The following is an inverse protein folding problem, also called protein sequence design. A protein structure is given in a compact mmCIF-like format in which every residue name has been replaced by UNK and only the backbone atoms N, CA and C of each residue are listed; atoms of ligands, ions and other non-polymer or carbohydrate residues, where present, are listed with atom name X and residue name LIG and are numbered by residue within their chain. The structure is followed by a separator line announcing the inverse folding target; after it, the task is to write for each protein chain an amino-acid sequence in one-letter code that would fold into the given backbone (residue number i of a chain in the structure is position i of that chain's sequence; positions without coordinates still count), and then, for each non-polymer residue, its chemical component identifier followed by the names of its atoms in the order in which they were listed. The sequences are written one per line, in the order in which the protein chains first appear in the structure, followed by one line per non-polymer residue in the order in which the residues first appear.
data_IF_395372381929
#
_entry.id   IF_395372381929
#
_cell.length_a   1.000
_cell.length_b   1.000
_cell.length_c   1.000
_cell.angle_alpha   90.00
_cell.angle_beta   90.00
_cell.angle_gamma   90.00
#
_symmetry.space_group_name_H-M   'P 1'
#
loop_
_entity.id
_entity.type
_entity.pdbx_description
1 polymer ?
#
# COMPACT_ATOMS: atom_id res chain seq x y z
N UNK A 1 32.23 42.96 -7.75
CA UNK A 1 31.50 42.57 -7.03
C UNK A 1 31.01 43.25 -5.67
N UNK A 2 31.75 43.71 -5.06
CA UNK A 2 31.45 44.54 -3.19
C UNK A 2 31.54 46.02 -3.68
N UNK A 3 30.99 46.41 -5.02
CA UNK A 3 30.48 47.93 -4.65
C UNK A 3 29.17 48.53 -4.78
N UNK A 4 28.19 47.42 -4.41
CA UNK A 4 26.98 47.47 -4.63
C UNK A 4 26.14 47.26 -3.11
N UNK A 5 27.23 46.46 -1.72
CA UNK A 5 26.58 46.20 -1.02
C UNK A 5 26.34 47.28 0.27
N UNK A 6 27.40 48.87 0.19
CA UNK A 6 27.57 49.60 0.62
C UNK A 6 26.08 50.66 0.39
N UNK A 7 25.67 50.44 -0.09
CA UNK A 7 24.00 51.38 -0.72
C UNK A 7 22.80 51.30 0.36
N UNK A 8 22.51 49.98 0.44
CA UNK A 8 21.88 49.14 1.24
C UNK A 8 21.58 49.66 2.79
N UNK A 9 22.89 50.25 3.64
CA UNK A 9 23.07 49.72 4.81
C UNK A 9 22.66 51.43 5.48
N UNK A 10 22.58 52.18 4.59
CA UNK A 10 21.97 54.00 4.55
C UNK A 10 20.33 54.20 4.98
N UNK A 11 19.83 53.19 4.69
CA UNK A 11 17.95 53.51 4.53
C UNK A 11 17.15 52.76 5.53
N UNK A 12 16.79 53.11 6.81
CA UNK A 12 15.87 51.93 7.65
C UNK A 12 14.65 51.89 6.94
N UNK A 13 13.81 53.18 6.34
CA UNK A 13 12.59 52.97 6.11
C UNK A 13 12.49 51.98 4.46
N UNK A 14 13.78 51.77 3.70
CA UNK A 14 13.74 50.79 2.74
C UNK A 14 13.51 49.50 2.75
N UNK A 15 14.57 49.26 4.07
CA UNK A 15 14.09 47.66 4.58
C UNK A 15 13.02 47.52 5.32
N UNK A 16 12.61 48.28 6.02
CA UNK A 16 11.10 47.80 6.59
C UNK A 16 9.96 47.85 5.49
N UNK A 17 10.52 48.48 4.18
CA UNK A 17 9.30 48.49 3.01
C UNK A 17 8.87 47.22 2.63
N UNK A 18 10.42 46.70 2.11
CA UNK A 18 10.96 45.38 1.60
C UNK A 18 10.08 44.14 2.68
N UNK A 19 10.45 44.33 3.73
CA UNK A 19 9.83 43.36 4.99
C UNK A 19 8.68 42.67 4.73
N UNK A 20 7.50 44.62 5.00
CA UNK A 20 6.06 44.19 5.03
C UNK A 20 5.99 43.80 3.28
N UNK A 21 6.43 44.03 2.43
CA UNK A 21 5.88 43.83 1.04
C UNK A 21 6.05 42.17 1.00
N UNK A 22 7.50 41.51 1.48
CA UNK A 22 7.86 40.01 1.52
C UNK A 22 6.59 39.30 2.23
N UNK A 23 6.45 40.09 3.85
CA UNK A 23 5.79 39.52 4.65
C UNK A 23 3.89 38.93 4.49
N UNK A 24 3.46 40.45 3.36
CA UNK A 24 1.97 40.61 2.80
C UNK A 24 2.20 39.63 1.31
N UNK A 25 2.88 39.19 0.77
CA UNK A 25 2.81 38.45 -0.43
C UNK A 25 3.01 37.34 0.35
N UNK A 26 4.31 36.47 1.30
CA UNK A 26 4.02 34.85 1.84
C UNK A 26 2.97 34.95 2.91
N UNK A 27 2.01 36.28 3.51
CA UNK A 27 0.71 35.34 3.72
C UNK A 27 -0.36 35.04 3.02
N UNK A 28 -0.28 36.24 1.61
CA UNK A 28 -1.09 36.17 0.96
C UNK A 28 -1.21 35.02 0.04
N UNK A 29 0.27 34.41 -0.50
CA UNK A 29 0.57 33.01 -0.97
C UNK A 29 -0.25 31.96 0.27
N UNK A 30 -0.05 32.09 1.50
CA UNK A 30 0.21 31.00 2.50
C UNK A 30 -1.61 30.91 2.70
N UNK A 31 -2.40 31.93 2.51
CA UNK A 31 -3.91 31.69 2.46
C UNK A 31 -3.92 31.16 1.12
N UNK A 32 -4.17 31.70 -0.24
CA UNK A 32 -4.62 31.35 -1.41
C UNK A 32 -3.89 29.72 -1.49
N UNK A 33 -2.97 28.82 -0.87
CA UNK A 33 -2.89 27.55 -0.90
C UNK A 33 -3.52 26.87 -0.12
N UNK A 34 -4.02 27.34 1.22
CA UNK A 34 -5.07 26.99 2.29
C UNK A 34 -6.24 26.87 1.92
N UNK A 35 -6.81 27.78 1.19
CA UNK A 35 -7.96 27.65 0.27
C UNK A 35 -8.22 27.45 -0.68
N UNK A 36 -7.37 27.11 -1.60
CA UNK A 36 -6.94 25.99 -2.40
C UNK A 36 -6.74 24.67 -2.28
N UNK A 37 -6.59 24.55 -1.20
CA UNK A 37 -6.62 22.83 -0.21
C UNK A 37 -8.03 22.90 0.41
N UNK A 38 -8.76 23.70 0.81
CA UNK A 38 -10.01 23.51 1.84
C UNK A 38 -10.69 23.15 -0.15
N UNK A 39 -11.36 23.69 -0.69
CA UNK A 39 -11.82 24.18 -2.14
C UNK A 39 -11.73 22.43 -3.30
N UNK A 40 -10.98 21.65 -2.61
CA UNK A 40 -10.77 20.27 -3.62
C UNK A 40 -11.74 19.22 -2.89
N UNK A 41 -11.90 18.87 -1.79
CA UNK A 41 -12.75 17.55 -1.24
C UNK A 41 -13.56 18.02 -0.19
N UNK A 42 -14.99 19.10 -0.44
CA UNK A 42 -15.62 18.98 0.30
C UNK A 42 -16.77 17.51 -0.54
N UNK A 43 -16.81 16.54 0.09
CA UNK A 43 -17.39 15.13 0.33
C UNK A 43 -18.53 15.70 0.41
N UNK A 44 -19.85 15.20 -0.58
CA UNK A 44 -21.52 15.70 -0.21
C UNK A 44 -21.83 14.82 1.36
N UNK A 45 -22.03 15.29 2.16
CA UNK A 45 -22.76 14.54 3.08
C UNK A 45 -23.67 13.65 2.24
N UNK A 46 -23.15 12.18 2.62
CA UNK A 46 -23.96 11.18 2.06
C UNK A 46 -25.40 10.67 3.25
N UNK A 47 -26.62 11.02 2.39
CA UNK A 47 -27.82 10.88 3.06
C UNK A 47 -27.93 9.29 3.86
N UNK A 48 -28.11 9.31 5.44
CA UNK A 48 -28.42 7.86 5.93
C UNK A 48 -29.29 6.95 5.32
N UNK A 49 -30.21 7.53 4.60
CA UNK A 49 -31.30 6.68 3.87
C UNK A 49 -30.62 6.01 2.57
N UNK A 50 -29.50 6.42 2.11
CA UNK A 50 -28.97 5.62 0.84
C UNK A 50 -28.34 4.27 1.27
N UNK A 51 -27.52 4.91 2.35
CA UNK A 51 -26.62 3.58 3.52
C UNK A 51 -27.38 2.26 3.34
N UNK A 52 -28.52 2.33 3.62
CA UNK A 52 -29.21 1.18 3.50
C UNK A 52 -29.28 -0.01 1.96
N UNK A 53 -29.35 0.72 1.11
CA UNK A 53 -29.36 -0.22 -0.43
C UNK A 53 -27.92 -1.52 -0.53
N UNK A 54 -26.91 -1.00 0.18
CA UNK A 54 -25.42 -1.95 0.19
C UNK A 54 -25.21 -2.72 1.44
N UNK A 55 -26.21 -3.07 1.94
CA UNK A 55 -25.83 -3.82 3.04
C UNK A 55 -26.49 -5.11 2.59
N UNK A 56 -25.65 -6.35 2.36
CA UNK A 56 -26.17 -7.39 2.14
C UNK A 56 -26.40 -8.21 3.56
N UNK A 57 -27.87 -8.14 4.23
CA UNK A 57 -27.76 -8.28 5.40
C UNK A 57 -27.20 -9.09 6.14
N UNK A 58 -26.60 -9.03 7.24
CA UNK A 58 -25.92 -9.90 8.57
C UNK A 58 -24.83 -11.10 7.73
N UNK A 59 -24.30 -11.01 6.88
CA UNK A 59 -23.25 -11.62 6.56
C UNK A 59 -22.04 -11.40 7.72
N UNK A 60 -21.62 -12.41 8.61
CA UNK A 60 -20.20 -12.23 8.70
C UNK A 60 -19.61 -12.86 8.52
N UNK A 61 -18.27 -11.41 8.36
CA UNK A 61 -16.98 -12.01 7.26
C UNK A 61 -16.02 -13.43 7.49
N UNK A 62 -16.63 -14.42 8.43
CA UNK A 62 -16.34 -15.51 8.72
C UNK A 62 -16.76 -16.25 8.00
N UNK A 63 -18.30 -16.33 7.87
CA UNK A 63 -19.27 -16.66 7.39
C UNK A 63 -19.13 -16.90 5.18
N UNK A 64 -18.65 -15.75 5.17
CA UNK A 64 -18.56 -14.97 4.31
C UNK A 64 -17.48 -15.87 3.56
N UNK A 65 -16.17 -15.68 3.74
CA UNK A 65 -14.89 -16.31 3.35
C UNK A 65 -14.88 -18.11 3.49
N UNK A 66 -15.57 -18.44 4.79
CA UNK A 66 -15.17 -19.77 5.35
C UNK A 66 -14.20 -19.83 6.42
N UNK A 67 -13.85 -21.14 6.39
CA UNK A 67 -12.91 -21.36 7.57
C UNK A 67 -11.58 -21.06 7.40
N UNK A 68 -10.61 -20.87 8.15
CA UNK A 68 -9.19 -20.51 8.10
C UNK A 68 -8.41 -21.55 8.29
N UNK A 69 -7.43 -21.73 7.35
CA UNK A 69 -6.87 -23.09 8.22
C UNK A 69 -6.04 -23.21 8.63
N UNK A 70 -5.80 -23.64 9.68
CA UNK A 70 -4.29 -23.52 10.94
C UNK A 70 -3.28 -24.50 10.29
N UNK A 71 -2.36 -23.10 10.75
CA UNK A 71 -0.46 -24.00 10.52
C UNK A 71 0.01 -24.34 11.83
N UNK A 72 -0.65 -25.04 12.30
CA UNK A 72 -0.07 -25.50 13.58
C UNK A 72 1.03 -25.80 14.36
N UNK A 73 2.27 -26.22 13.51
CA UNK A 73 3.45 -26.51 13.52
C UNK A 73 4.22 -25.06 12.75
N UNK A 74 3.81 -23.74 12.71
CA UNK A 74 4.12 -23.03 11.41
C UNK A 74 5.21 -22.57 12.83
N UNK A 75 6.64 -22.11 12.45
CA UNK A 75 7.92 -21.59 12.86
C UNK A 75 8.37 -20.50 11.97
N UNK A 76 7.98 -19.52 11.94
CA UNK A 76 8.24 -18.21 10.80
C UNK A 76 9.76 -18.27 11.01
N UNK A 77 10.69 -18.29 11.71
CA UNK A 77 12.31 -18.56 11.76
C UNK A 77 12.66 -19.51 10.63
N UNK A 78 12.08 -20.57 10.32
CA UNK A 78 12.45 -21.45 9.51
C UNK A 78 11.56 -21.42 8.08
N UNK A 79 10.61 -20.72 7.89
CA UNK A 79 9.77 -20.38 6.70
C UNK A 79 10.45 -19.32 5.95
N UNK A 80 10.70 -20.26 4.17
CA UNK A 80 11.42 -19.07 3.38
C UNK A 80 10.35 -18.42 2.68
N UNK A 81 10.53 -17.28 1.99
CA UNK A 81 9.82 -16.62 1.13
C UNK A 81 9.77 -17.63 -0.20
N UNK A 82 7.98 -17.65 -0.42
CA UNK A 82 7.97 -18.11 -1.42
C UNK A 82 8.48 -17.76 -2.96
N UNK A 83 8.83 -18.17 -3.76
CA UNK A 83 9.24 -17.84 -4.89
C UNK A 83 7.90 -17.11 -6.11
N UNK A 84 7.35 -16.15 -6.05
CA UNK A 84 5.88 -15.76 -6.46
C UNK A 84 6.57 -15.54 -7.87
N UNK A 85 7.44 -14.47 -8.26
CA UNK A 85 7.76 -14.52 -9.46
C UNK A 85 7.34 -15.20 -10.72
N UNK A 86 6.94 -14.80 -11.91
CA UNK A 86 6.28 -15.38 -12.56
C UNK A 86 7.02 -14.67 -14.42
N UNK A 87 8.00 -15.19 -14.60
CA UNK A 87 8.35 -14.10 -16.03
C UNK A 87 8.11 -15.02 -17.12
N UNK A 88 7.63 -14.10 -18.28
CA UNK A 88 7.01 -14.28 -19.29
C UNK A 88 7.87 -13.67 -20.74
N UNK A 89 7.73 -14.18 -21.70
CA UNK A 89 9.12 -13.72 -22.54
C UNK A 89 8.13 -12.94 -23.15
N UNK A 90 6.77 -12.29 -23.36
CA UNK A 90 6.06 -11.09 -23.60
C UNK A 90 5.33 -10.49 -23.06
N UNK A 91 5.74 -9.68 -22.66
CA UNK A 91 4.36 -8.01 -21.31
C UNK A 91 3.39 -8.48 -22.08
N UNK A 92 2.16 -8.82 -21.41
CA UNK A 92 0.74 -8.28 -21.76
C UNK A 92 0.03 -7.76 -20.52
N UNK A 93 -0.14 -6.33 -20.54
CA UNK A 93 -0.85 -5.18 -19.28
C UNK A 93 -2.36 -6.07 -19.96
N UNK A 94 -2.65 -6.62 -18.57
CA UNK A 94 -3.90 -7.38 -18.09
C UNK A 94 -3.70 -7.53 -16.44
N UNK A 95 -4.73 -7.69 -15.96
CA UNK A 95 -5.29 -7.87 -14.60
C UNK A 95 -4.54 -8.64 -14.22
N UNK A 96 -4.25 -9.92 -14.25
CA UNK A 96 -3.44 -11.11 -14.19
C UNK A 96 -3.97 -11.61 -13.17
N UNK A 97 -5.26 -11.79 -13.02
CA UNK A 97 -5.70 -12.36 -11.40
C UNK A 97 -5.77 -13.67 -11.58
N UNK A 98 -5.64 -14.14 -10.22
CA UNK A 98 -5.89 -15.52 -10.12
C UNK A 98 -7.03 -15.71 -8.97
N UNK A 99 -7.07 -16.87 -8.67
CA UNK A 99 -8.04 -17.24 -7.45
C UNK A 99 -6.65 -17.65 -6.41
N UNK A 100 -7.22 -17.59 -4.62
CA UNK A 100 -7.02 -17.94 -4.18
C UNK A 100 -7.92 -17.71 -2.70
N UNK A 101 -7.54 -18.39 -1.75
CA UNK A 101 -8.51 -18.74 -0.14
C UNK A 101 -7.87 -17.58 0.60
N UNK A 102 -9.16 -17.43 1.68
CA UNK A 102 -8.73 -16.76 3.31
C UNK A 102 -7.47 -17.05 3.67
N UNK A 103 -6.78 -18.24 3.48
CA UNK A 103 -5.51 -18.57 4.42
C UNK A 103 -4.34 -17.67 3.90
N UNK A 104 -4.04 -17.14 2.41
CA UNK A 104 -3.18 -16.58 1.93
C UNK A 104 -3.58 -14.66 1.57
N UNK A 105 -4.30 -14.43 2.58
CA UNK A 105 -4.49 -12.84 2.99
C UNK A 105 -3.39 -12.17 3.34
N UNK A 106 -2.80 -13.13 4.38
CA UNK A 106 -1.70 -12.08 4.74
C UNK A 106 -0.24 -13.43 5.12
N UNK A 107 1.02 -13.21 4.77
CA UNK A 107 1.73 -13.78 4.87
C UNK A 107 2.76 -13.49 6.19
N UNK A 108 3.26 -14.40 6.57
CA UNK A 108 4.72 -14.27 7.46
C UNK A 108 5.97 -15.68 7.20
N UNK A 109 7.10 -14.85 7.04
CA UNK A 109 8.27 -16.17 6.82
C UNK A 109 9.37 -15.09 8.14
N UNK A 110 10.45 -15.83 7.60
CA UNK A 110 11.85 -15.54 8.96
C UNK A 110 12.28 -14.01 8.98
N UNK A 111 11.77 -13.56 7.45
CA UNK A 111 11.82 -11.81 7.85
C UNK A 111 10.69 -11.28 8.50
N UNK A 112 10.00 -11.74 9.01
CA UNK A 112 9.24 -11.09 10.00
C UNK A 112 9.82 -9.82 10.98
N UNK A 113 10.32 -10.61 11.72
CA UNK A 113 11.16 -9.28 12.37
C UNK A 113 11.96 -8.22 12.32
N UNK A 114 12.23 -8.49 11.25
CA UNK A 114 13.23 -7.58 11.03
C UNK A 114 12.48 -6.58 10.00
N UNK A 115 11.29 -7.16 9.34
CA UNK A 115 10.38 -6.32 8.64
C UNK A 115 9.62 -5.47 9.44
N UNK A 116 8.88 -5.77 10.51
CA UNK A 116 8.05 -4.65 11.89
C UNK A 116 8.71 -3.96 12.22
N UNK A 117 10.34 -4.34 12.17
CA UNK A 117 11.27 -2.97 13.33
C UNK A 117 11.02 -2.40 12.00
N UNK A 118 11.47 -2.20 10.65
CA UNK A 118 11.73 -1.57 9.65
C UNK A 118 10.46 -0.88 9.34
N UNK A 119 9.18 -1.21 9.56
CA UNK A 119 7.72 -0.48 9.02
C UNK A 119 7.56 0.02 10.57
N UNK A 120 8.11 -0.18 11.62
CA UNK A 120 7.77 0.81 13.01
C UNK A 120 8.81 2.15 12.88
N UNK A 121 9.63 1.88 12.22
CA UNK A 121 10.82 3.08 11.61
C UNK A 121 10.11 3.71 10.76
N UNK A 122 9.66 3.40 9.94
CA UNK A 122 9.37 4.21 8.67
C UNK A 122 7.73 5.29 8.95
N UNK A 123 7.18 4.48 9.63
CA UNK A 123 5.77 5.46 10.64
C UNK A 123 6.08 6.41 11.04
N UNK A 124 7.04 5.80 12.33
CA UNK A 124 7.73 6.94 13.04
C UNK A 124 8.53 7.84 12.41
N UNK A 125 8.64 7.98 11.52
CA UNK A 125 9.59 8.73 10.47
C UNK A 125 8.92 9.73 9.40
N UNK A 126 7.78 8.83 9.20
CA UNK A 126 6.84 9.40 7.81
C UNK A 126 5.47 8.78 8.31
N UNK A 127 4.72 9.29 9.17
CA UNK A 127 3.28 9.04 9.80
C UNK A 127 1.65 9.31 8.68
N UNK A 128 2.09 9.84 7.96
CA UNK A 128 1.59 9.26 6.24
C UNK A 128 1.28 8.34 5.85
N UNK A 129 2.23 7.26 6.23
CA UNK A 129 2.37 5.99 5.62
C UNK A 129 0.80 4.76 6.30
N UNK A 130 0.38 5.84 7.40
CA UNK A 130 -0.49 5.47 7.76
C UNK A 130 -1.81 6.27 7.67
N UNK A 131 -2.83 5.77 7.15
CA UNK A 131 -4.01 7.12 7.55
C UNK A 131 -5.17 6.58 7.30
N UNK A 132 -6.28 6.70 8.06
CA UNK A 132 -7.43 6.64 7.86
C UNK A 132 -8.69 7.92 7.99
N UNK A 133 -9.48 7.98 7.14
CA UNK A 133 -11.00 9.21 6.75
C UNK A 133 -11.88 8.28 7.48
N UNK A 134 -12.70 9.29 8.47
CA UNK A 134 -13.39 8.82 9.14
C UNK A 134 -14.61 8.19 8.43
N UNK A 135 -14.89 8.12 6.71
CA UNK A 135 -15.71 7.28 6.45
C UNK A 135 -15.18 6.04 6.28
N UNK A 136 -14.01 5.88 6.18
CA UNK A 136 -13.28 4.40 6.44
C UNK A 136 -13.08 3.76 7.46
N UNK A 137 -13.66 4.40 8.66
CA UNK A 137 -13.48 3.90 9.86
C UNK A 137 -14.19 2.71 10.26
N UNK A 138 -15.41 2.44 9.76
CA UNK A 138 -16.41 1.52 10.30
C UNK A 138 -16.05 0.11 8.97
N UNK A 139 -15.23 0.39 7.70
CA UNK A 139 -14.35 -1.18 7.07
C UNK A 139 -13.05 -0.95 8.31
N UNK A 140 -12.82 -0.20 8.32
CA UNK A 140 -11.17 -0.81 9.30
C UNK A 140 -11.46 -1.16 10.50
N UNK A 141 -12.58 -1.11 11.80
CA UNK A 141 -12.75 -1.55 12.33
C UNK A 141 -13.56 -2.84 12.06
N UNK A 142 -14.24 -3.08 10.99
CA UNK A 142 -14.81 -4.59 10.40
C UNK A 142 -13.43 -5.50 9.55
N UNK A 143 -12.85 -4.87 10.01
CA UNK A 143 -11.18 -5.94 8.86
C UNK A 143 -10.67 -6.45 10.79
N UNK A 144 -10.41 -4.97 11.20
CA UNK A 144 -9.47 -5.14 12.09
C UNK A 144 -9.81 -6.52 13.31
N UNK A 145 -11.16 -6.32 13.51
CA UNK A 145 -11.75 -7.60 13.94
C UNK A 145 -12.05 -8.56 13.61
N UNK A 146 -12.26 -8.66 12.10
CA UNK A 146 -11.62 -10.42 11.82
C UNK A 146 -10.84 -10.55 12.04
N UNK A 147 -9.35 -9.56 11.22
CA UNK A 147 -7.97 -10.31 11.97
C UNK A 147 -7.59 -10.57 12.95
N UNK A 148 -7.80 -9.21 14.19
CA UNK A 148 -7.24 -9.91 15.40
C UNK A 148 -8.29 -11.03 15.87
N UNK A 149 -9.57 -11.25 15.93
CA UNK A 149 -10.80 -12.35 16.77
C UNK A 149 -10.40 -13.68 16.02
N UNK A 150 -10.62 -13.56 14.57
CA UNK A 150 -10.73 -14.95 14.13
C UNK A 150 -9.34 -15.03 13.25
N UNK A 151 -8.99 -14.31 12.58
CA UNK A 151 -8.18 -14.78 11.05
C UNK A 151 -6.42 -15.15 12.00
N UNK A 152 -5.78 -14.58 12.23
CA UNK A 152 -4.29 -14.79 13.16
C UNK A 152 -4.31 -15.72 13.99
N UNK A 153 -5.55 -15.61 15.36
CA UNK A 153 -5.52 -17.18 16.17
C UNK A 153 -5.66 -18.40 15.67
N UNK A 154 -6.23 -18.12 14.53
CA UNK A 154 -6.54 -19.62 13.45
C UNK A 154 -5.21 -19.96 12.81
N UNK A 155 -4.99 -19.32 11.68
CA UNK A 155 -4.37 -19.16 11.04
C UNK A 155 -2.58 -19.38 11.52
N UNK A 156 -2.34 -18.74 12.66
CA UNK A 156 -0.64 -19.13 13.06
C UNK A 156 -1.17 -18.69 14.44
N UNK A 157 -1.41 -20.07 15.09
CA UNK A 157 -2.09 -19.99 16.72
C UNK A 157 -0.38 -20.39 17.17
N UNK A 158 1.05 -20.51 16.22
CA UNK A 158 2.36 -20.37 17.29
C UNK A 158 2.58 -19.14 17.69
N UNK A 159 2.04 -18.23 16.69
CA UNK A 159 2.31 -16.82 17.03
C UNK A 159 1.17 -16.64 18.04
N UNK A 160 0.02 -16.01 17.52
CA UNK A 160 -1.07 -15.20 18.07
C UNK A 160 -1.66 -16.35 18.65
N UNK A 161 -1.74 -15.73 20.20
CA UNK A 161 -3.25 -16.56 21.11
C UNK A 161 -3.89 -15.41 21.47
N UNK A 162 -5.05 -15.93 21.37
CA UNK A 162 -6.37 -15.12 22.45
C UNK A 162 -6.41 -15.05 23.95
N UNK A 163 -6.27 -14.23 24.20
CA UNK A 163 -5.93 -14.26 26.01
C UNK A 163 -7.70 -13.87 26.50
N UNK A 164 -8.86 -14.86 26.72
CA UNK A 164 -10.23 -14.46 27.33
C UNK A 164 -10.05 -13.47 28.27
N UNK A 165 -9.65 -13.65 29.17
CA UNK A 165 -9.38 -13.38 30.87
C UNK A 165 -8.69 -11.83 30.61
N UNK A 166 -7.46 -11.54 29.71
CA UNK A 166 -7.10 -10.14 29.11
C UNK A 166 -7.88 -9.18 28.02
N UNK A 167 -8.75 -10.06 27.30
CA UNK A 167 -9.12 -8.98 26.16
C UNK A 167 -8.41 -8.73 25.57
N UNK A 168 -7.28 -9.45 25.05
CA UNK A 168 -6.55 -9.44 24.00
C UNK A 168 -5.71 -10.50 23.03
N UNK A 169 -5.15 -10.15 21.66
CA UNK A 169 -4.72 -11.16 20.83
C UNK A 169 -3.43 -10.82 21.11
N UNK A 170 -2.31 -12.03 22.11
CA UNK A 170 -1.30 -11.55 22.03
C UNK A 170 -0.28 -12.34 20.97
N UNK A 171 0.70 -11.61 20.66
CA UNK A 171 1.93 -11.66 19.76
C UNK A 171 3.14 -12.14 20.61
N UNK A 172 2.56 -13.40 20.37
CA UNK A 172 4.30 -14.37 21.25
C UNK A 172 5.87 -13.93 20.92
N UNK A 173 5.87 -13.25 19.20
CA UNK A 173 7.23 -13.39 19.18
C UNK A 173 7.72 -11.69 19.09
N UNK A 174 6.55 -10.71 19.56
CA UNK A 174 6.90 -9.15 19.58
C UNK A 174 6.83 -8.55 20.93
N UNK A 175 5.81 -9.94 21.89
CA UNK A 175 4.94 -9.33 23.00
C UNK A 175 4.07 -8.40 23.23
N UNK A 176 3.73 -8.13 22.33
CA UNK A 176 2.62 -7.11 21.95
C UNK A 176 1.34 -7.50 22.20
N UNK A 177 0.39 -7.03 22.38
CA UNK A 177 -1.02 -7.27 23.29
C UNK A 177 -2.10 -6.48 21.93
N UNK A 178 -2.80 -7.00 21.35
CA UNK A 178 -3.79 -5.58 20.38
C UNK A 178 -4.83 -6.57 20.80
N UNK A 179 -5.86 -5.56 21.66
CA UNK A 179 -7.53 -5.36 22.37
C UNK A 179 -8.26 -6.28 21.21
N UNK A 180 -9.21 -7.04 21.68
CA UNK A 180 -9.95 -8.15 20.62
C UNK A 180 -11.08 -7.13 20.28
N UNK A 181 -11.50 -5.48 21.17
CA UNK A 181 -12.54 -4.89 20.89
C UNK A 181 -11.78 -3.68 20.12
N UNK A 182 -12.25 -3.28 18.89
CA UNK A 182 -11.45 -2.14 18.06
C UNK A 182 -11.13 -0.93 18.76
N UNK A 183 -10.19 -0.11 18.42
CA UNK A 183 -9.58 1.02 19.11
C UNK A 183 -10.80 1.94 18.78
N UNK A 184 -10.88 3.46 19.62
CA UNK A 184 -11.32 4.58 18.87
C UNK A 184 -11.10 5.16 17.87
N UNK A 185 -10.27 4.96 17.56
CA UNK A 185 -10.05 5.73 15.83
C UNK A 185 -9.80 4.45 14.70
N UNK A 186 -10.24 4.26 13.94
CA UNK A 186 -9.57 4.00 12.24
C UNK A 186 -7.90 3.95 12.18
N UNK A 187 -7.39 4.85 12.49
CA UNK A 187 -6.12 5.31 12.77
C UNK A 187 -5.31 4.30 13.66
N UNK A 188 -5.92 4.43 14.60
CA UNK A 188 -5.34 3.91 16.10
C UNK A 188 -5.51 2.31 15.80
N UNK A 189 -6.20 1.61 15.13
CA UNK A 189 -6.41 0.36 14.59
C UNK A 189 -5.39 -0.16 13.43
N UNK A 190 -5.27 0.65 12.60
CA UNK A 190 -4.62 0.38 11.57
C UNK A 190 -2.92 0.54 12.26
N UNK A 191 -2.60 1.36 13.32
CA UNK A 191 -1.08 1.36 13.31
C UNK A 191 -0.61 0.49 14.33
N UNK A 192 -1.98 -0.32 15.12
CA UNK A 192 -1.77 -1.81 15.97
C UNK A 192 -1.78 -2.79 14.74
N UNK A 193 -2.49 -2.84 13.83
CA UNK A 193 -1.79 -3.85 12.56
C UNK A 193 -0.77 -3.60 12.45
N UNK A 194 0.33 -2.10 11.50
CA UNK A 194 1.01 -2.32 11.11
C UNK A 194 2.23 -2.21 12.06
N UNK A 195 2.40 -2.65 13.09
CA UNK A 195 3.51 -2.74 14.07
C UNK A 195 3.51 -4.41 14.55
N UNK A 196 2.50 -5.37 14.06
CA UNK A 196 2.12 -6.71 13.80
C UNK A 196 1.77 -7.62 13.22
N UNK A 197 1.87 -6.86 11.71
CA UNK A 197 1.57 -7.68 10.30
C UNK A 197 2.76 -6.20 9.21
N UNK A 198 3.31 -7.29 8.24
CA UNK A 198 4.37 -7.31 7.27
C UNK A 198 3.71 -7.03 6.26
N UNK A 199 2.29 -6.54 5.91
CA UNK A 199 1.88 -6.54 4.95
C UNK A 199 1.20 -5.19 4.43
N UNK A 200 0.73 -4.64 3.56
CA UNK A 200 0.55 -2.71 3.03
C UNK A 200 -0.62 -3.68 2.87
N UNK A 201 -1.94 -2.42 3.40
CA UNK A 201 -3.36 -2.46 3.14
C UNK A 201 -3.76 -1.32 2.84
N UNK A 202 -4.43 -1.14 1.55
CA UNK A 202 -5.82 -0.37 0.82
C UNK A 202 -6.83 -0.50 0.87
N UNK A 203 -7.79 0.65 1.54
CA UNK A 203 -8.81 0.71 1.69
C UNK A 203 -9.66 1.10 0.63
N UNK A 204 -10.19 0.57 -0.30
CA UNK A 204 -10.96 1.22 -1.62
C UNK A 204 -12.50 1.30 -1.11
N UNK A 205 -12.87 2.49 -0.71
CA UNK A 205 -14.91 2.40 -0.14
C UNK A 205 -15.04 3.18 -1.55
N UNK A 206 -16.46 2.24 -1.41
CA UNK A 206 -17.51 2.61 -2.75
C UNK A 206 -18.08 4.01 -2.32
N UNK A 207 -18.50 4.92 -3.32
CA UNK A 207 -18.92 6.17 -3.37
C UNK A 207 -19.72 6.42 -3.66
N UNK A 208 -20.83 5.25 -3.72
CA UNK A 208 -22.50 5.37 -4.10
C UNK A 208 -22.80 5.77 -5.79
N UNK A 209 -21.87 6.18 -6.10
CA UNK A 209 -21.88 7.50 -7.49
C UNK A 209 -21.93 6.04 -8.59
N UNK A 210 -23.11 5.67 -9.24
CA UNK A 210 -22.83 4.86 -10.48
C UNK A 210 -21.90 5.50 -11.64
N UNK A 211 -21.70 6.85 -11.62
CA UNK A 211 -21.10 7.71 -13.12
C UNK A 211 -19.82 8.18 -12.60
N UNK A 212 -18.81 7.29 -12.86
CA UNK A 212 -17.98 7.97 -13.04
C UNK A 212 -16.48 7.58 -12.18
N UNK A 213 -17.06 7.65 -10.50
CA UNK A 213 -15.64 7.18 -9.60
C UNK A 213 -16.13 5.99 -8.23
N UNK A 214 -16.45 5.01 -8.56
CA UNK A 214 -17.23 4.26 -8.02
C UNK A 214 -16.24 3.62 -6.79
N UNK A 215 -15.14 3.90 -6.61
CA UNK A 215 -14.07 3.64 -5.35
C UNK A 215 -12.85 4.73 -5.30
N UNK A 216 -12.74 5.04 -3.84
CA UNK A 216 -11.44 6.14 -3.52
C UNK A 216 -10.89 4.81 -2.78
N UNK A 217 -10.00 5.47 -2.04
CA UNK A 217 -8.65 5.09 -1.29
C UNK A 217 -8.96 5.86 -0.18
N UNK A 218 -9.67 5.69 1.03
CA UNK A 218 -9.97 6.52 2.03
C UNK A 218 -9.22 5.66 3.32
N UNK A 219 -8.62 4.92 3.46
CA UNK A 219 -7.76 4.16 4.47
C UNK A 219 -6.97 3.71 3.82
N UNK A 220 -5.70 3.70 4.82
CA UNK A 220 -4.20 3.01 4.63
C UNK A 220 -3.40 2.23 5.35
N UNK A 221 -2.31 1.33 5.15
CA UNK A 221 -1.17 1.29 5.93
C UNK A 221 -0.20 1.18 4.50
N UNK A 222 0.70 1.88 4.13
CA UNK A 222 1.37 1.71 3.04
C UNK A 222 3.26 2.01 2.85
N UNK A 223 3.88 1.32 3.74
CA UNK A 223 5.08 1.59 4.55
C UNK A 223 5.81 1.24 3.24
N UNK A 224 5.64 0.60 2.46
CA UNK A 224 6.84 0.35 1.52
C UNK A 224 6.43 0.92 -0.61
N UNK A 225 6.05 2.06 -0.38
CA UNK A 225 5.33 2.35 -1.46
C UNK A 225 6.06 2.31 -2.38
N UNK A 226 6.32 1.84 -3.78
CA UNK A 226 6.98 1.67 -5.20
C UNK A 226 6.89 2.96 -5.84
N UNK A 227 7.67 3.80 -5.52
CA UNK A 227 7.76 5.63 -6.32
C UNK A 227 6.73 6.24 -6.12
N UNK A 228 5.90 6.37 -4.84
CA UNK A 228 4.51 6.86 -4.48
C UNK A 228 4.47 7.30 -3.15
N UNK A 229 3.88 8.61 -3.10
CA UNK A 229 3.46 9.33 -2.15
C UNK A 229 2.52 9.22 -1.21
N UNK A 230 2.64 8.07 -0.22
CA UNK A 230 1.54 7.44 0.59
C UNK A 230 -0.19 8.60 0.63
N UNK A 231 0.62 10.02 1.40
CA UNK A 231 -0.08 11.38 1.84
C UNK A 231 -0.69 11.86 0.07
N UNK A 232 -0.37 11.59 -0.84
CA UNK A 232 -0.69 12.26 -2.10
C UNK A 232 -2.27 11.26 -2.57
N UNK A 233 -2.27 10.00 -2.04
CA UNK A 233 -2.96 8.91 -2.57
C UNK A 233 -4.00 8.69 -1.96
N UNK A 234 -3.93 9.22 -0.63
CA UNK A 234 -5.71 9.39 -0.06
C UNK A 234 -7.03 10.11 -0.60
N UNK A 235 -7.83 9.96 -0.64
CA UNK A 235 -8.67 9.67 -1.28
C UNK A 235 -8.98 10.00 -3.23
N UNK A 236 -7.71 9.38 -3.42
CA UNK A 236 -7.66 8.84 -5.37
C UNK A 236 -8.23 7.76 -5.53
N UNK A 237 -9.30 8.08 -7.03
CA UNK A 237 -9.48 7.05 -7.28
C UNK A 237 -9.00 5.84 -8.10
N UNK A 238 -9.46 4.57 -8.44
CA UNK A 238 -8.63 3.74 -9.28
C UNK A 238 -8.00 4.03 -10.52
N UNK A 239 -8.10 4.93 -11.04
CA UNK A 239 -8.05 5.90 -11.98
C UNK A 239 -6.53 7.01 -11.98
N UNK A 240 -6.60 7.53 -10.48
CA UNK A 240 -5.48 8.12 -10.37
C UNK A 240 -4.48 7.11 -9.62
N UNK A 241 -4.82 6.16 -9.22
CA UNK A 241 -3.57 5.32 -8.18
C UNK A 241 -3.26 4.76 -9.63
N UNK A 242 -3.52 4.22 -10.59
CA UNK A 242 -2.92 3.58 -12.18
C UNK A 242 -2.44 4.67 -13.24
N UNK A 243 -3.02 5.98 -13.05
CA UNK A 243 -2.49 7.04 -13.75
C UNK A 243 -1.00 6.70 -14.80
N UNK A 244 0.35 6.32 -13.98
CA UNK A 244 1.58 6.13 -14.03
C UNK A 244 1.63 4.99 -15.02
N UNK A 245 0.66 3.73 -15.12
CA UNK A 245 0.85 2.82 -15.49
C UNK A 245 0.54 2.82 -17.46
N UNK A 246 1.19 2.72 -17.93
CA UNK A 246 1.52 2.90 -19.41
C UNK A 246 0.32 2.00 -20.19
N UNK A 247 -0.36 2.46 -20.84
CA UNK A 247 -1.49 1.70 -21.44
C UNK A 247 -2.58 1.48 -20.49
N UNK A 248 -2.46 2.13 -19.23
CA UNK A 248 -3.49 1.49 -18.16
C UNK A 248 -5.43 1.85 -18.89
N UNK A 249 -5.26 3.49 -19.37
CA UNK A 249 -6.17 4.19 -19.55
C UNK A 249 -7.25 3.28 -20.60
N UNK A 250 -6.24 3.37 -21.71
CA UNK A 250 -7.05 2.14 -23.01
C UNK A 250 -7.32 0.74 -22.58
N UNK A 251 -6.72 0.19 -22.19
CA UNK A 251 -6.79 -1.12 -22.07
C UNK A 251 -7.13 -2.13 -20.70
N UNK A 252 -7.21 -0.89 -19.55
CA UNK A 252 -7.62 -1.85 -18.39
C UNK A 252 -8.73 -0.96 -17.27
N UNK A 253 -8.76 0.58 -17.62
CA UNK A 253 -9.57 0.89 -17.02
C UNK A 253 -11.05 0.81 -16.69
N UNK A 254 -11.90 0.77 -18.10
CA UNK A 254 -12.78 0.26 -17.82
C UNK A 254 -13.52 -1.21 -18.05
N UNK A 255 -12.42 -1.92 -17.84
CA UNK A 255 -12.81 -3.07 -17.48
C UNK A 255 -12.22 -3.72 -15.73
N UNK A 256 -11.19 -2.93 -14.94
CA UNK A 256 -10.52 -3.14 -13.85
C UNK A 256 -12.41 -2.24 -12.88
N UNK A 257 -12.90 -1.17 -13.65
CA UNK A 257 -13.92 -0.71 -13.12
C UNK A 257 -15.26 -1.59 -12.84
N UNK A 258 -15.52 -2.22 -13.81
CA UNK A 258 -16.39 -3.30 -14.04
C UNK A 258 -15.49 -4.46 -13.09
N UNK A 259 -15.09 -4.55 -12.69
CA UNK A 259 -14.24 -5.91 -12.34
C UNK A 259 -14.84 -5.20 -10.49
N UNK A 260 -14.21 -3.93 -10.06
CA UNK A 260 -14.71 -3.36 -8.42
C UNK A 260 -15.84 -3.43 -8.52
N UNK A 261 -16.67 -3.60 -9.29
CA UNK A 261 -18.12 -3.08 -8.91
C UNK A 261 -19.24 -4.16 -8.63
N UNK A 262 -18.71 -5.13 -9.87
CA UNK A 262 -19.20 -6.38 -9.52
C UNK A 262 -18.65 -7.28 -8.59
N UNK A 263 -17.57 -7.00 -8.15
CA UNK A 263 -16.56 -8.14 -6.75
C UNK A 263 -17.61 -8.09 -5.48
N UNK A 264 -17.78 -9.64 -5.74
CA UNK A 264 -18.56 -10.22 -4.49
C UNK A 264 -18.39 -10.63 -3.34
N UNK A 265 -19.00 -10.37 -1.75
CA UNK A 265 -18.08 -10.75 -0.86
C UNK A 265 -17.73 -12.31 -0.85
N UNK A 266 -16.89 -13.14 -0.62
CA UNK A 266 -16.46 -14.51 -0.68
C UNK A 266 -15.62 -14.80 -1.50
N UNK A 267 -15.34 -13.94 -2.60
CA UNK A 267 -14.62 -14.20 -3.65
C UNK A 267 -12.96 -13.33 -2.95
N UNK A 268 -12.36 -14.27 -3.36
CA UNK A 268 -10.74 -13.64 -3.08
C UNK A 268 -10.05 -13.84 -4.65
N UNK A 269 -9.25 -12.93 -4.77
CA UNK A 269 -8.42 -13.20 -5.91
C UNK A 269 -6.63 -12.45 -5.68
N UNK A 270 -5.61 -13.31 -5.94
CA UNK A 270 -4.94 -12.76 -6.08
C UNK A 270 -3.90 -12.31 -7.59
N UNK A 271 -2.43 -11.96 -7.47
CA UNK A 271 -1.61 -11.59 -8.51
C UNK A 271 -0.39 -11.28 -8.39
N UNK A 272 0.60 -11.62 -8.95
CA UNK A 272 1.92 -11.21 -8.30
C UNK A 272 2.07 -10.02 -9.81
N UNK A 273 3.20 -9.11 -9.02
CA UNK A 273 3.86 -8.05 -10.10
C UNK A 273 5.38 -8.25 -10.01
N UNK A 274 6.05 -7.91 -11.05
CA UNK A 274 7.81 -7.80 -10.44
C UNK A 274 8.57 -6.49 -11.11
N UNK A 275 9.61 -6.07 -10.46
CA UNK A 275 9.96 -5.13 -11.12
C UNK A 275 11.44 -5.62 -10.60
N UNK A 276 12.73 -4.69 -11.41
CA UNK A 276 13.82 -4.94 -10.92
C UNK A 276 13.91 -3.74 -10.01
N UNK A 277 14.75 -3.92 -8.89
CA UNK A 277 15.34 -3.30 -7.47
C UNK A 277 16.90 -2.87 -7.83
N UNK A 278 17.58 -1.66 -7.30
CA UNK A 278 18.51 -1.81 -7.21
C UNK A 278 19.09 -1.69 -5.24
N UNK A 279 17.77 -1.47 -4.64
CA UNK A 279 17.89 -1.51 -3.16
C UNK A 279 17.42 -2.59 -2.28
N UNK A 280 18.39 -3.30 -1.76
CA UNK A 280 17.67 -4.56 -1.12
C UNK A 280 16.72 -4.05 0.47
N UNK A 281 15.79 -4.95 0.70
CA UNK A 281 15.03 -4.62 1.66
C UNK A 281 15.55 -4.60 3.47
N UNK A 282 16.97 -4.82 3.08
CA UNK A 282 17.48 -4.64 4.50
C UNK A 282 18.00 -3.29 4.68
N UNK A 283 17.95 -2.01 3.29
CA UNK A 283 18.04 -0.91 3.70
C UNK A 283 16.84 -0.32 3.55
N UNK A 284 16.29 -0.64 3.95
CA UNK A 284 14.98 0.18 4.26
C UNK A 284 14.84 1.46 4.68
N UNK A 285 15.53 2.13 5.38
CA UNK A 285 15.41 3.42 5.70
C UNK A 285 15.67 4.22 4.25
N UNK A 286 16.02 3.85 3.43
CA UNK A 286 16.34 4.22 2.47
C UNK A 286 14.88 4.10 0.59
N UNK A 287 14.43 3.41 1.65
CA UNK A 287 13.14 3.04 0.27
C UNK A 287 12.48 4.20 0.48
N UNK A 288 12.18 5.36 0.39
CA UNK A 288 12.06 6.64 0.38
C UNK A 288 12.72 7.11 -0.79
N UNK A 289 13.78 7.09 -0.93
CA UNK A 289 15.12 8.17 -1.49
C UNK A 289 15.26 7.19 -3.10
N UNK A 290 13.97 8.01 -4.47
CA UNK A 290 14.46 8.24 -5.19
C UNK A 290 15.58 7.49 -6.22
N UNK A 291 15.17 7.35 -7.70
CA UNK A 291 16.17 6.79 -8.68
C UNK A 291 17.37 7.16 -8.65
N UNK A 292 18.33 6.21 -8.49
CA UNK A 292 19.95 6.59 -9.01
C UNK A 292 20.12 7.72 -10.53
N UNK A 293 20.63 8.40 -10.04
CA UNK A 293 20.99 9.09 -11.37
C UNK A 293 21.77 8.81 -12.10
N UNK A 294 21.55 9.04 -13.63
CA UNK A 294 21.79 8.25 -14.90
C UNK A 294 23.45 8.09 -14.43
N UNK A 295 24.12 9.03 -13.94
CA UNK A 295 25.69 8.39 -14.04
C UNK A 295 26.06 7.49 -12.78
N UNK A 296 24.92 6.69 -11.96
CA UNK A 296 25.57 5.79 -10.98
C UNK A 296 25.04 4.36 -11.55
N UNK A 297 24.40 4.57 -12.72
CA UNK A 297 23.98 2.95 -13.38
C UNK A 297 25.16 2.59 -13.85
N UNK A 298 26.09 2.75 -14.18
CA UNK A 298 27.64 1.99 -14.50
C UNK A 298 27.97 1.52 -13.61
N UNK A 299 28.41 1.35 -12.26
CA UNK A 299 28.86 0.74 -11.61
C UNK A 299 28.00 -0.32 -10.40
N UNK A 300 26.83 -1.01 -10.76
CA UNK A 300 26.32 -1.93 -10.43
C UNK A 300 26.72 -2.97 -10.68
N UNK A 301 27.27 -3.59 -9.68
CA UNK A 301 27.34 -4.93 -9.10
C UNK A 301 26.15 -5.41 -9.02
N UNK A 302 26.09 -6.92 -9.72
CA UNK A 302 25.20 -7.99 -9.02
C UNK A 302 24.74 -8.07 -8.24
N UNK A 303 25.20 -8.08 -7.27
CA UNK A 303 24.86 -8.36 -5.89
C UNK A 303 24.31 -7.09 -4.83
N UNK A 304 24.26 -6.18 -5.73
CA UNK A 304 23.73 -4.92 -5.82
C UNK A 304 21.98 -4.99 -6.15
N UNK A 305 21.78 -6.09 -7.04
CA UNK A 305 20.53 -5.83 -8.10
C UNK A 305 19.42 -7.08 -7.09
N UNK A 306 18.33 -6.81 -7.17
CA UNK A 306 17.26 -7.09 -6.68
C UNK A 306 16.10 -7.63 -7.85
N UNK A 307 15.58 -8.65 -7.54
CA UNK A 307 13.90 -8.94 -8.05
C UNK A 307 12.68 -8.67 -7.47
N UNK A 308 12.10 -7.53 -7.12
CA UNK A 308 11.31 -6.80 -6.61
C UNK A 308 9.78 -7.59 -7.00
N UNK A 309 8.97 -8.47 -5.95
CA UNK A 309 8.00 -8.84 -6.64
C UNK A 309 6.44 -8.45 -5.10
N UNK A 310 5.62 -8.19 -5.93
CA UNK A 310 4.06 -7.75 -4.81
C UNK A 310 3.36 -8.79 -4.95
N UNK A 311 3.65 -10.41 -4.07
CA UNK A 311 1.88 -10.33 -4.09
C UNK A 311 0.83 -9.52 -3.45
N UNK A 312 -0.24 -9.35 -4.53
CA UNK A 312 -1.26 -8.46 -4.54
C UNK A 312 -2.58 -9.58 -4.41
N UNK A 313 -3.34 -9.36 -2.95
CA UNK A 313 -4.61 -10.03 -2.76
C UNK A 313 -5.39 -8.92 -3.15
N UNK A 314 -6.79 -9.37 -3.41
CA UNK A 314 -8.46 -8.43 -3.17
C UNK A 314 -8.82 -9.32 -2.52
N UNK A 315 -9.81 -8.77 -1.82
CA UNK A 315 -11.79 -9.49 -1.03
C UNK A 315 -12.39 -7.98 -0.59
N UNK A 316 -13.50 -8.24 -0.78
CA UNK A 316 -14.62 -7.40 -0.29
C UNK A 316 -14.67 -7.43 0.84
N UNK A 317 -14.79 -6.77 2.26
CA UNK A 317 -15.77 -7.09 3.40
C UNK A 317 -17.15 -6.76 2.88
N UNK A 318 -17.37 -8.06 4.34
CA UNK A 318 -19.01 -8.02 3.43
C UNK A 318 -20.32 -7.03 4.16
N UNK A 319 -19.67 -6.28 5.24
CA UNK A 319 -20.72 -5.34 6.07
C UNK A 319 -20.09 -3.68 5.28
N UNK A 320 -19.31 -3.62 5.29
CA UNK A 320 -18.89 -2.18 5.10
C UNK A 320 -18.90 -1.99 3.08
N UNK A 321 -18.75 -3.06 2.89
CA UNK A 321 -18.58 -3.30 1.21
C UNK A 321 -17.19 -2.51 0.31
N UNK A 322 -15.90 -2.25 1.36
CA UNK A 322 -14.78 -1.88 0.98
C UNK A 322 -14.52 -3.12 0.77
N UNK A 323 -13.24 -2.79 -0.48
CA UNK A 323 -12.48 -3.79 -1.12
C UNK A 323 -10.94 -3.75 -0.19
N UNK A 324 -10.44 -4.33 -0.08
CA UNK A 324 -9.44 -4.66 0.58
C UNK A 324 -7.99 -5.02 -0.61
N UNK A 325 -7.03 -4.40 -0.36
CA UNK A 325 -6.19 -4.69 -1.29
C UNK A 325 -4.68 -4.83 0.02
N UNK A 326 -4.49 -5.92 0.00
CA UNK A 326 -3.42 -5.92 0.71
C UNK A 326 -2.18 -6.46 -0.02
N UNK A 327 -0.97 -6.21 0.49
CA UNK A 327 0.26 -6.03 -0.99
C UNK A 327 1.13 -6.32 0.27
N UNK A 328 2.11 -7.84 0.19
CA UNK A 328 3.08 -7.93 0.81
C UNK A 328 4.39 -8.13 -0.66
N UNK A 329 5.59 -7.67 -0.02
CA UNK A 329 6.54 -7.64 -0.82
C UNK A 329 7.77 -8.20 -0.83
N UNK A 330 8.11 -8.85 -1.54
CA UNK A 330 9.31 -10.19 -1.67
C UNK A 330 10.14 -9.27 -2.45
N UNK A 331 11.33 -9.61 -1.90
CA UNK A 331 12.79 -8.72 -2.40
C UNK A 331 13.62 -10.11 -2.76
N UNK A 332 14.27 -10.11 -3.67
CA UNK A 332 14.89 -11.51 -3.97
C UNK A 332 16.22 -10.89 -4.66
N UNK A 333 17.55 -11.30 -4.37
CA UNK A 333 18.89 -10.98 -4.34
C UNK A 333 18.84 -12.00 -5.54
N UNK A 334 19.45 -10.69 -7.07
CA UNK A 334 19.77 -11.48 -7.69
C UNK A 334 20.34 -12.91 -8.42
N UNK A 335 21.37 -13.39 -7.38
CA UNK A 335 22.01 -14.57 -6.96
C UNK A 335 20.69 -15.82 -6.84
N UNK A 336 20.02 -15.16 -6.23
CA UNK A 336 19.01 -16.22 -5.75
C UNK A 336 18.43 -16.99 -7.20
N UNK A 337 17.95 -16.09 -7.77
CA UNK A 337 17.09 -16.29 -9.14
C UNK A 337 18.17 -17.03 -10.12
N UNK A 338 19.21 -16.84 -10.24
CA UNK A 338 20.56 -17.58 -10.72
C UNK A 338 20.82 -19.22 -9.94
N UNK A 339 20.83 -19.02 -8.64
CA UNK A 339 21.34 -20.30 -8.24
C UNK A 339 19.89 -21.25 -8.59
N UNK A 340 18.80 -20.61 -8.70
CA UNK A 340 17.23 -21.53 -9.02
C UNK A 340 17.28 -22.05 -10.07
N UNK A 341 18.18 -21.47 -11.49
CA UNK A 341 18.35 -21.54 -12.76
C UNK A 341 17.34 -20.42 -13.45
N UNK A 342 16.50 -19.74 -12.74
CA UNK A 342 15.79 -18.43 -13.51
C UNK A 342 16.09 -17.64 -14.02
N UNK A 343 17.79 -17.37 -14.22
CA UNK A 343 18.39 -16.08 -15.13
C UNK A 343 17.55 -16.03 -16.33
N UNK A 344 18.05 -17.22 -17.27
CA UNK A 344 17.79 -17.18 -18.78
C UNK A 344 15.95 -16.83 -18.66
N UNK A 345 14.89 -17.15 -17.81
CA UNK A 345 13.31 -16.78 -18.22
C UNK A 345 13.55 -15.53 -17.80
N UNK A 346 14.51 -14.92 -17.03
CA UNK A 346 14.43 -13.17 -16.53
C UNK A 346 15.08 -12.11 -17.93
N UNK A 347 15.90 -13.01 -18.20
CA UNK A 347 16.58 -12.17 -19.40
C UNK A 347 15.71 -11.79 -20.30
N UNK A 348 14.88 -13.14 -20.30
CA UNK A 348 13.83 -13.34 -21.71
C UNK A 348 12.52 -12.47 -21.40
N UNK A 349 12.05 -12.56 -20.35
CA UNK A 349 10.78 -11.15 -19.76
C UNK A 349 11.56 -9.75 -19.50
N UNK A 350 12.47 -9.59 -19.47
CA UNK A 350 13.24 -8.26 -19.48
C UNK A 350 12.87 -7.53 -21.27
N UNK A 351 13.65 -8.73 -21.75
CA UNK A 351 13.58 -8.37 -23.29
C UNK A 351 11.99 -8.05 -23.95
N UNK A 352 11.38 -9.40 -23.42
CA UNK A 352 10.20 -9.28 -23.82
C UNK A 352 9.24 -7.45 -23.39
N UNK A 353 9.97 -7.33 -22.60
CA UNK A 353 8.84 -6.01 -22.29
C UNK A 353 8.66 -5.10 -23.24
N UNK A 354 9.64 -4.78 -24.06
CA UNK A 354 9.14 -3.95 -25.19
C UNK A 354 8.67 -4.98 -26.38
N UNK A 355 8.31 -5.71 -26.30
CA UNK A 355 7.69 -7.23 -27.59
C UNK A 355 6.00 -7.07 -27.24
N UNK A 356 5.49 -6.76 -25.96
CA UNK A 356 4.42 -6.59 -25.61
C UNK A 356 3.19 -5.66 -25.99
N UNK A 357 2.10 -6.12 -25.56
CA UNK A 357 0.82 -4.74 -25.74
C UNK A 357 1.40 -3.50 -25.89
N UNK A 358 1.99 -3.59 -24.53
CA UNK A 358 2.36 -1.74 -24.24
C UNK A 358 4.15 -2.11 -24.01
N UNK A 359 4.86 -1.69 -25.34
CA UNK A 359 6.14 -1.33 -25.25
C UNK A 359 6.59 -0.39 -24.14
N UNK A 360 6.16 0.78 -23.65
CA UNK A 360 6.55 1.63 -22.84
C UNK A 360 6.80 0.89 -21.35
N UNK A 361 6.33 0.07 -21.16
CA UNK A 361 6.42 -1.03 -19.59
C UNK A 361 8.18 -1.43 -19.57
N UNK A 362 8.73 -1.58 -20.55
CA UNK A 362 10.25 -1.43 -20.61
C UNK A 362 10.26 0.08 -19.59
N UNK A 363 10.26 1.09 -19.63
CA UNK A 363 11.11 2.30 -19.03
C UNK A 363 10.30 2.54 -17.66
N UNK A 364 8.91 1.55 -17.95
CA UNK A 364 8.10 2.03 -16.70
C UNK A 364 8.30 0.67 -15.40
N UNK A 365 9.35 -0.22 -15.99
CA UNK A 365 9.44 -1.36 -15.15
C UNK A 365 11.02 -1.45 -14.94
N UNK A 366 12.02 -0.96 -15.18
CA UNK A 366 13.22 -0.59 -15.64
C UNK A 366 13.96 0.94 -15.37
N UNK A 367 13.00 1.84 -14.52
CA UNK A 367 13.20 3.11 -14.16
C UNK A 367 13.23 3.36 -12.63
#
# INVERSE_FOLDING_TARGET
MDQHWNLIQGHPLVVTAVLTTLGIGYAARRRFKKQKARSKYSVPAIDAQEKASFVDAEVDIATAFGPVTPLKDFDYQTSEPPSIYKFSPKYFLTMGIQKTTIDNIINIDHRYLSRLSARRAIAAARPEVIACLPVAEPAVFEFYTYIVQIWLPQRYPTIFTLSSEEQVLQNRVTGEALPLAHPVTGREALELLNRNLDDDFLFMMPTGNEEGHGFLLQALIWAFPDHTDPAKRLGATLNDLHARVPGYREKLEGSLDRFFRKFESGRIICRSNWGISIKSSQDESQLSKGYLSADKKNDLSPSKIFVRCELQTLFRLPKSGARIFVIHEYVYPLQRLKDEGKGPELIEAIDGLKEGNVPAMWNYKNG
#
